data_IF_862837484309
#
_entry.id   IF_862837484309
#
_cell.length_a   1.000
_cell.length_b   1.000
_cell.length_c   1.000
_cell.angle_alpha   90.00
_cell.angle_beta   90.00
_cell.angle_gamma   90.00
#
_symmetry.space_group_name_H-M   'P 1'
#
loop_
_entity.id
_entity.type
_entity.pdbx_description
1 polymer ?
#
# COMPACT_ATOMS: atom_id res chain seq x y z
N UNK A 1 -21.29 2.44 -7.54
CA UNK A 1 -20.26 3.11 -6.70
C UNK A 1 -19.11 2.53 -7.50
N UNK A 2 -18.18 3.58 -8.23
CA UNK A 2 -17.61 3.26 -9.68
C UNK A 2 -16.25 2.80 -9.62
N UNK A 3 -15.81 1.56 -10.27
CA UNK A 3 -14.50 0.57 -10.04
C UNK A 3 -13.70 2.08 -10.59
N UNK A 4 -13.98 3.10 -11.22
CA UNK A 4 -12.85 3.84 -11.97
C UNK A 4 -12.04 4.94 -10.56
N UNK A 5 -12.66 5.46 -9.80
CA UNK A 5 -12.12 6.53 -8.83
C UNK A 5 -11.16 6.02 -7.68
N UNK A 6 -10.83 4.57 -8.01
CA UNK A 6 -9.79 4.19 -7.02
C UNK A 6 -8.21 3.89 -8.20
N UNK A 7 -8.65 3.54 -9.46
CA UNK A 7 -7.81 3.82 -10.10
C UNK A 7 -6.46 5.06 -10.79
N UNK A 8 -7.05 6.55 -10.58
CA UNK A 8 -6.56 7.19 -11.30
C UNK A 8 -6.13 8.39 -10.30
N UNK A 9 -5.99 7.63 -8.80
CA UNK A 9 -5.10 8.49 -7.91
C UNK A 9 -3.65 8.50 -7.57
N UNK A 10 -3.54 6.80 -8.35
CA UNK A 10 -2.10 6.42 -8.29
C UNK A 10 -1.17 6.78 -9.02
N UNK A 11 -1.77 6.81 -10.49
CA UNK A 11 -0.76 6.66 -11.70
C UNK A 11 -0.29 7.97 -11.76
N UNK A 12 -1.13 8.71 -11.87
CA UNK A 12 -0.95 10.37 -11.19
C UNK A 12 -0.24 10.65 -10.01
N UNK A 13 0.05 10.27 -8.76
CA UNK A 13 0.72 10.65 -7.81
C UNK A 13 2.47 10.27 -8.10
N UNK A 14 2.35 8.81 -8.61
CA UNK A 14 3.49 8.57 -9.30
C UNK A 14 4.47 9.57 -10.39
N UNK A 15 3.68 9.52 -11.05
CA UNK A 15 4.17 10.93 -12.31
C UNK A 15 4.33 12.49 -11.56
N UNK A 16 4.04 12.50 -10.37
CA UNK A 16 3.91 13.82 -9.99
C UNK A 16 5.21 13.66 -8.94
N UNK A 17 5.37 12.48 -8.64
CA UNK A 17 6.83 12.25 -7.54
C UNK A 17 7.99 12.08 -8.34
N UNK A 18 7.65 11.53 -9.87
CA UNK A 18 8.82 11.25 -10.74
C UNK A 18 9.20 12.42 -11.34
N UNK A 19 8.08 13.57 -11.22
CA UNK A 19 8.52 14.77 -12.05
C UNK A 19 9.33 15.89 -11.17
N UNK A 20 8.74 15.56 -9.66
CA UNK A 20 9.05 16.41 -8.68
C UNK A 20 11.04 15.86 -8.87
N UNK A 21 11.02 14.55 -8.70
CA UNK A 21 12.37 14.19 -8.76
C UNK A 21 13.39 14.45 -9.67
N UNK A 22 12.86 14.86 -10.96
CA UNK A 22 13.77 15.36 -12.19
C UNK A 22 13.62 16.44 -11.85
N UNK A 23 12.41 17.54 -11.49
CA UNK A 23 13.07 19.23 -11.11
C UNK A 23 13.98 19.25 -10.14
N UNK A 24 14.30 18.10 -9.35
CA UNK A 24 14.94 18.42 -7.76
C UNK A 24 16.29 18.06 -8.35
N UNK A 25 16.47 17.10 -9.37
CA UNK A 25 18.03 16.85 -10.02
C UNK A 25 18.29 17.88 -10.67
N UNK A 26 17.23 18.47 -11.92
CA UNK A 26 17.86 19.37 -12.58
C UNK A 26 18.31 20.86 -12.27
N UNK A 27 17.35 21.02 -11.15
CA UNK A 27 17.21 22.26 -10.16
C UNK A 27 19.18 22.25 -9.28
N UNK A 28 19.50 21.07 -9.18
CA UNK A 28 21.04 20.37 -8.62
C UNK A 28 22.40 20.60 -9.75
N UNK A 29 22.00 20.30 -10.77
CA UNK A 29 22.68 20.90 -12.04
C UNK A 29 22.68 22.00 -12.29
N UNK A 30 21.62 22.47 -12.82
CA UNK A 30 21.50 24.16 -12.48
C UNK A 30 22.43 24.50 -11.55
N UNK A 31 22.50 24.55 -10.62
CA UNK A 31 23.01 25.03 -9.30
C UNK A 31 24.80 24.91 -9.16
N UNK A 32 24.90 23.70 -9.94
CA UNK A 32 26.13 23.28 -9.67
C UNK A 32 27.11 24.06 -10.87
N UNK A 33 26.79 24.02 -12.28
CA UNK A 33 27.08 24.62 -13.23
C UNK A 33 27.02 26.33 -12.76
N UNK A 34 26.37 26.46 -12.27
CA UNK A 34 26.22 28.14 -12.17
C UNK A 34 27.53 28.28 -11.07
N UNK A 35 27.67 27.83 -10.29
CA UNK A 35 28.21 27.58 -9.14
C UNK A 35 30.02 27.58 -9.74
N UNK A 36 30.26 26.52 -10.57
CA UNK A 36 31.68 25.85 -11.37
C UNK A 36 32.20 27.41 -12.36
N UNK A 37 30.74 27.87 -13.28
CA UNK A 37 30.68 28.99 -13.76
C UNK A 37 31.51 30.90 -13.01
N UNK A 38 31.01 30.69 -11.62
CA UNK A 38 30.85 31.62 -10.60
C UNK A 38 32.59 31.56 -10.04
N UNK A 39 33.19 30.10 -9.74
CA UNK A 39 34.35 29.78 -9.44
C UNK A 39 35.25 30.13 -10.50
N UNK A 40 35.46 30.01 -12.02
CA UNK A 40 36.21 30.10 -12.92
C UNK A 40 36.11 31.47 -13.18
N UNK A 41 35.33 32.20 -13.03
CA UNK A 41 35.03 33.70 -12.97
C UNK A 41 36.03 34.16 -12.13
N UNK A 42 35.89 33.98 -11.09
CA UNK A 42 36.90 34.38 -9.51
C UNK A 42 38.20 33.91 -9.52
N UNK A 43 38.55 32.90 -10.04
CA UNK A 43 39.88 32.29 -10.63
C UNK A 43 40.58 33.49 -11.85
N UNK A 44 39.91 33.75 -13.01
CA UNK A 44 40.63 34.48 -13.71
C UNK A 44 40.55 35.92 -12.70
N UNK A 45 39.76 36.43 -11.96
CA UNK A 45 40.19 37.55 -11.29
C UNK A 45 41.38 37.78 -10.50
N UNK A 46 41.29 36.42 -9.67
CA UNK A 46 42.66 36.29 -9.26
C UNK A 46 43.98 35.79 -9.66
N UNK A 47 43.62 35.38 -10.64
CA UNK A 47 45.19 35.41 -11.37
C UNK A 47 45.79 36.12 -11.77
N UNK A 48 45.26 37.67 -11.48
CA UNK A 48 45.67 39.32 -11.52
C UNK A 48 46.24 39.22 -10.62
N UNK A 49 46.22 38.80 -9.31
CA UNK A 49 46.25 39.69 -7.69
C UNK A 49 47.22 38.32 -7.07
N UNK A 50 48.23 38.94 -6.83
CA UNK A 50 49.72 38.58 -6.43
C UNK A 50 49.97 38.26 -4.44
N UNK A 51 48.61 37.19 -4.74
CA UNK A 51 48.64 37.06 -2.98
C UNK A 51 48.06 36.18 -2.58
N UNK A 52 49.58 35.22 -2.27
CA UNK A 52 49.07 33.47 -2.06
C UNK A 52 48.13 33.44 -0.82
N UNK A 53 48.15 34.13 -0.24
CA UNK A 53 46.91 34.02 1.03
C UNK A 53 45.36 34.00 0.56
N UNK A 54 45.20 34.56 -0.22
CA UNK A 54 44.02 34.67 -1.16
C UNK A 54 43.33 33.34 -1.85
N UNK A 55 44.49 32.57 -2.55
CA UNK A 55 44.72 31.53 -3.31
C UNK A 55 44.22 30.40 -2.39
N UNK A 56 44.80 30.66 -1.38
CA UNK A 56 45.00 29.57 -0.51
C UNK A 56 43.43 29.58 0.39
N UNK A 57 43.02 30.87 0.71
CA UNK A 57 41.46 31.01 1.24
C UNK A 57 40.35 30.03 0.05
N UNK A 58 40.67 30.68 -1.10
CA UNK A 58 39.69 29.71 -1.65
C UNK A 58 40.15 28.38 -2.22
N UNK A 59 41.12 27.69 -1.85
CA UNK A 59 41.01 26.69 -2.54
C UNK A 59 40.37 25.51 -1.08
N UNK A 60 40.54 26.52 0.37
CA UNK A 60 39.74 26.38 1.38
C UNK A 60 38.35 25.97 1.50
N UNK A 61 37.50 27.48 0.60
CA UNK A 61 36.59 27.66 0.37
C UNK A 61 35.79 26.51 -0.64
N UNK A 62 36.35 25.83 -1.45
CA UNK A 62 36.48 25.29 -2.68
C UNK A 62 36.05 23.88 -2.25
N UNK A 63 36.79 22.84 -1.37
CA UNK A 63 36.71 22.00 -0.22
C UNK A 63 35.85 21.79 0.49
N UNK A 64 35.10 22.99 0.70
CA UNK A 64 34.11 23.16 1.89
C UNK A 64 32.71 23.04 1.01
N UNK A 65 32.25 23.50 -0.32
CA UNK A 65 31.47 23.74 -0.96
C UNK A 65 31.22 22.21 -2.01
N UNK A 66 32.76 21.59 -1.84
CA UNK A 66 32.80 20.03 -2.73
C UNK A 66 32.42 18.83 -1.44
N UNK A 67 32.75 19.66 0.01
CA UNK A 67 31.93 18.50 0.86
C UNK A 67 30.12 19.43 1.38
N UNK A 68 30.02 19.75 1.23
CA UNK A 68 28.16 20.41 1.21
C UNK A 68 27.39 19.82 -0.20
N UNK A 69 28.17 20.08 -1.12
CA UNK A 69 27.32 19.18 -2.38
C UNK A 69 27.29 17.47 -2.41
N UNK A 70 28.48 16.99 -1.49
CA UNK A 70 28.35 15.77 -1.33
C UNK A 70 27.50 15.48 -0.49
N UNK A 71 27.23 16.30 0.74
CA UNK A 71 26.14 16.12 2.00
C UNK A 71 24.73 15.69 1.38
N UNK A 72 24.42 17.09 0.29
CA UNK A 72 23.33 17.67 -0.11
C UNK A 72 23.21 16.39 -1.06
N UNK A 73 23.60 15.02 -2.01
CA UNK A 73 23.52 14.63 -2.80
C UNK A 73 23.48 13.42 -1.48
N UNK A 74 23.69 13.18 -0.66
CA UNK A 74 23.47 11.59 0.11
C UNK A 74 21.82 12.03 0.95
N UNK A 75 21.50 13.07 0.91
CA UNK A 75 20.68 13.61 1.79
C UNK A 75 19.32 13.74 0.24
N UNK A 76 19.63 13.83 -0.75
CA UNK A 76 18.52 13.69 -2.19
C UNK A 76 18.63 12.15 -2.44
N UNK A 77 19.85 11.50 -2.10
CA UNK A 77 19.75 9.57 -2.37
C UNK A 77 18.90 8.90 -1.10
N UNK A 78 18.93 9.72 -0.12
CA UNK A 78 18.23 9.15 0.53
C UNK A 78 17.02 9.24 0.59
N UNK A 79 16.23 10.62 0.74
CA UNK A 79 14.94 11.15 0.69
C UNK A 79 14.41 10.31 -0.91
N UNK A 80 15.10 9.94 -1.94
CA UNK A 80 14.52 9.22 -3.02
C UNK A 80 13.96 7.81 -2.51
N UNK A 81 14.90 7.10 -1.88
CA UNK A 81 15.20 5.62 -1.07
C UNK A 81 13.55 5.79 -0.23
N UNK A 82 13.59 6.65 0.37
CA UNK A 82 12.58 6.83 1.11
C UNK A 82 10.73 6.93 0.76
N UNK A 83 10.97 7.70 -0.44
CA UNK A 83 9.87 7.96 -1.02
C UNK A 83 9.52 6.79 -2.10
N UNK A 84 10.68 5.79 -2.53
CA UNK A 84 10.51 4.58 -3.41
C UNK A 84 9.91 3.56 -2.65
N UNK A 85 10.51 3.38 -1.40
CA UNK A 85 9.75 2.90 -0.14
C UNK A 85 8.68 3.10 -0.15
N UNK A 86 7.92 4.55 0.35
CA UNK A 86 6.90 4.81 0.80
C UNK A 86 5.84 4.41 -0.18
N UNK A 87 6.01 4.38 -1.75
CA UNK A 87 5.20 4.23 -2.76
C UNK A 87 4.95 2.45 -3.23
N UNK A 88 6.01 1.81 -3.13
CA UNK A 88 6.00 0.56 -2.76
C UNK A 88 5.35 0.33 -1.42
N UNK A 89 4.84 0.63 -0.70
CA UNK A 89 4.17 -0.02 0.59
C UNK A 89 2.80 0.76 0.18
N UNK A 90 2.50 1.78 -0.13
CA UNK A 90 0.97 2.29 -0.50
C UNK A 90 0.57 1.50 -1.64
N UNK A 91 1.36 0.93 -2.82
CA UNK A 91 1.10 0.04 -3.88
C UNK A 91 0.44 -1.62 -3.14
N UNK A 92 1.08 -2.17 -2.13
CA UNK A 92 1.01 -3.33 -1.52
C UNK A 92 -0.11 -2.97 -0.97
N UNK A 93 -0.65 -1.60 0.02
CA UNK A 93 -1.52 -1.84 0.59
C UNK A 93 -3.07 -1.56 -0.33
N UNK A 94 -3.16 -0.88 -1.74
CA UNK A 94 -3.78 -0.98 -1.99
C UNK A 94 -4.41 -2.37 -2.70
N UNK A 95 -3.51 -3.30 -3.08
CA UNK A 95 -3.58 -4.79 -3.91
C UNK A 95 -4.25 -5.51 -2.66
N UNK A 96 -3.65 -5.28 -1.24
CA UNK A 96 -4.63 -5.92 -0.05
C UNK A 96 -6.08 -5.41 -0.21
N UNK A 97 -6.44 -4.43 -0.10
CA UNK A 97 -7.60 -3.82 -0.19
C UNK A 97 -8.36 -4.15 -1.39
N UNK A 98 -8.00 -4.17 -2.57
CA UNK A 98 -8.64 -4.68 -3.57
C UNK A 98 -8.84 -6.44 -3.31
N UNK A 99 -7.73 -6.99 -3.12
CA UNK A 99 -8.08 -8.59 -3.18
C UNK A 99 -9.34 -8.84 -1.67
N UNK A 100 -9.32 -7.78 -0.30
CA UNK A 100 -10.32 -7.96 0.45
C UNK A 100 -11.69 -7.19 -0.55
N UNK A 101 -11.40 -6.79 -1.42
CA UNK A 101 -13.30 -6.33 -1.90
C UNK A 101 -13.53 -6.96 -2.85
N UNK A 102 -12.29 -7.80 -3.83
CA UNK A 102 -12.83 -9.05 -4.70
C UNK A 102 -13.42 -10.18 -3.43
N UNK A 103 -12.71 -10.35 -2.78
CA UNK A 103 -13.26 -11.38 -1.79
C UNK A 103 -14.67 -11.19 -1.32
N UNK A 104 -14.73 -10.09 -0.79
CA UNK A 104 -16.12 -9.92 -0.18
C UNK A 104 -17.36 -9.56 -1.02
N UNK A 105 -17.05 -9.53 -2.06
CA UNK A 105 -18.05 -9.69 -3.57
C UNK A 105 -18.00 -11.06 -4.18
N UNK A 106 -17.31 -11.88 -3.88
CA UNK A 106 -17.20 -13.28 -4.26
C UNK A 106 -17.87 -13.99 -3.21
N UNK A 107 -17.91 -14.11 -1.97
CA UNK A 107 -18.34 -14.38 -0.52
C UNK A 107 -20.25 -13.71 -0.77
N UNK A 108 -20.45 -12.58 -1.10
CA UNK A 108 -21.74 -12.45 -1.52
C UNK A 108 -22.38 -12.47 -2.31
N UNK A 109 -21.59 -13.10 -3.69
CA UNK A 109 -22.42 -13.87 -4.72
C UNK A 109 -22.96 -15.11 -4.51
N UNK A 110 -21.53 -15.62 -4.20
CA UNK A 110 -22.00 -17.29 -3.36
C UNK A 110 -22.96 -17.05 -2.38
N UNK A 111 -23.28 -16.53 -1.22
CA UNK A 111 -24.22 -16.63 -0.41
C UNK A 111 -25.60 -16.34 -1.05
N UNK A 112 -25.79 -15.50 -1.71
CA UNK A 112 -27.37 -15.54 -2.84
C UNK A 112 -27.25 -16.21 -3.45
N UNK A 113 -26.69 -16.66 -4.05
CA UNK A 113 -26.88 -17.74 -4.73
C UNK A 113 -27.00 -19.49 -3.91
N UNK A 114 -26.36 -19.38 -2.56
CA UNK A 114 -26.17 -20.79 -2.20
C UNK A 114 -27.67 -20.88 -0.63
N UNK A 115 -27.47 -19.16 -0.19
CA UNK A 115 -28.48 -19.69 0.76
C UNK A 115 -29.76 -18.34 0.59
N UNK A 116 -30.00 -18.19 -0.44
CA UNK A 116 -31.42 -17.43 -0.81
C UNK A 116 -32.78 -18.19 -0.63
N UNK A 117 -33.41 -18.53 0.60
CA UNK A 117 -34.25 -18.92 0.41
C UNK A 117 -35.55 -18.30 1.07
N UNK A 118 -36.88 -18.62 0.69
CA UNK A 118 -38.03 -18.05 1.27
C UNK A 118 -38.65 -16.24 0.32
N UNK A 119 -37.77 -15.82 -0.54
CA UNK A 119 -37.47 -14.49 -0.91
C UNK A 119 -36.37 -13.75 0.25
N UNK A 120 -35.39 -14.26 1.06
CA UNK A 120 -34.72 -13.40 1.67
C UNK A 120 -33.74 -13.84 1.17
N UNK A 121 -32.62 -12.87 0.60
CA UNK A 121 -31.61 -12.64 0.25
C UNK A 121 -30.58 -13.77 1.01
N UNK A 122 -30.09 -14.48 0.36
CA UNK A 122 -29.15 -15.35 1.42
C UNK A 122 -27.73 -14.56 1.88
N UNK A 123 -27.29 -13.33 1.31
CA UNK A 123 -26.46 -12.49 2.45
C UNK A 123 -27.15 -12.26 3.93
N UNK A 124 -28.23 -12.10 4.08
CA UNK A 124 -29.31 -12.14 5.13
C UNK A 124 -29.50 -12.79 6.13
N UNK A 125 -29.66 -14.39 5.18
CA UNK A 125 -29.28 -15.50 5.96
C UNK A 125 -28.96 -15.73 6.99
N UNK A 126 -28.26 -16.61 8.06
CA UNK A 126 -27.75 -16.78 9.26
C UNK A 126 -26.75 -17.85 8.11
N UNK A 127 -26.52 -18.43 7.75
CA UNK A 127 -25.30 -19.06 6.77
C UNK A 127 -24.66 -18.38 5.72
N UNK A 128 -25.55 -17.02 5.06
CA UNK A 128 -24.77 -16.21 4.26
C UNK A 128 -24.30 -15.29 5.21
N UNK A 129 -24.54 -14.78 6.26
CA UNK A 129 -23.73 -14.11 6.97
C UNK A 129 -22.64 -14.39 7.82
N UNK A 130 -22.69 -15.89 7.98
CA UNK A 130 -21.50 -16.28 8.58
C UNK A 130 -20.76 -16.76 7.70
N UNK A 131 -20.80 -17.27 6.73
CA UNK A 131 -19.69 -17.49 5.07
C UNK A 131 -19.36 -15.91 4.92
N UNK A 132 -20.04 -14.85 4.95
CA UNK A 132 -19.86 -13.75 4.72
C UNK A 132 -18.45 -13.00 5.53
N UNK A 133 -18.52 -13.55 6.50
CA UNK A 133 -18.10 -13.25 8.07
C UNK A 133 -16.30 -13.99 7.83
N UNK A 134 -16.64 -15.23 7.65
CA UNK A 134 -15.43 -16.55 7.99
C UNK A 134 -15.05 -17.36 6.66
N UNK A 135 -16.11 -17.14 5.75
CA UNK A 135 -15.58 -17.41 3.97
C UNK A 135 -15.64 -19.36 4.48
N UNK A 136 -15.36 -19.70 3.09
CA UNK A 136 -16.08 -21.62 3.14
C UNK A 136 -15.52 -21.94 4.36
N UNK A 137 -16.38 -23.02 4.98
CA UNK A 137 -16.19 -23.94 6.02
C UNK A 137 -15.27 -24.91 5.74
N UNK A 138 -14.35 -25.28 6.37
CA UNK A 138 -13.17 -26.93 6.16
C UNK A 138 -14.33 -27.93 6.18
N UNK A 139 -15.00 -28.17 6.36
CA UNK A 139 -16.49 -29.65 6.68
C UNK A 139 -18.06 -28.78 6.83
N UNK A 140 -18.43 -29.07 5.77
CA UNK A 140 -19.87 -29.10 5.97
C UNK A 140 -20.79 -30.44 6.24
N UNK A 141 -21.64 -31.23 7.29
CA UNK A 141 -21.81 -32.18 7.59
C UNK A 141 -23.93 -32.00 7.44
N UNK A 142 -24.04 -32.10 6.32
CA UNK A 142 -25.47 -31.71 5.73
C UNK A 142 -26.11 -32.85 5.39
N UNK A 143 -27.67 -33.38 6.18
CA UNK A 143 -28.09 -33.75 5.58
C UNK A 143 -29.85 -33.41 5.14
N UNK A 144 -30.13 -33.48 4.60
CA UNK A 144 -32.17 -33.13 3.65
C UNK A 144 -32.40 -33.49 5.03
N UNK A 145 -33.43 -32.08 5.15
CA UNK A 145 -34.44 -31.90 6.32
C UNK A 145 -34.18 -32.11 7.66
N UNK A 146 -32.68 -31.78 7.86
CA UNK A 146 -31.78 -32.19 9.06
C UNK A 146 -30.87 -30.95 9.10
N UNK A 147 -30.57 -30.74 10.52
CA UNK A 147 -29.69 -29.92 11.21
C UNK A 147 -28.28 -29.72 10.02
N UNK A 148 -28.10 -28.40 9.82
CA UNK A 148 -26.28 -28.56 9.00
C UNK A 148 -25.29 -28.11 10.13
N UNK A 149 -23.95 -28.71 9.80
CA UNK A 149 -23.10 -28.13 10.50
C UNK A 149 -22.07 -27.84 10.10
N UNK A 150 -21.27 -26.75 9.96
CA UNK A 150 -20.32 -26.33 9.72
C UNK A 150 -18.80 -26.42 10.49
N UNK A 151 -17.60 -26.98 10.27
CA UNK A 151 -16.22 -26.33 10.87
C UNK A 151 -15.26 -25.76 10.19
N UNK A 152 -15.13 -25.00 11.28
CA UNK A 152 -13.75 -24.27 10.54
C UNK A 152 -12.39 -24.64 11.39
N UNK A 153 -11.23 -25.15 10.76
CA UNK A 153 -10.16 -26.06 11.32
C UNK A 153 -9.16 -24.20 11.53
N UNK A 154 -8.54 -24.27 12.53
CA UNK A 154 -7.38 -23.41 12.17
C UNK A 154 -7.99 -22.13 12.63
N UNK A 155 -9.36 -21.71 13.40
CA UNK A 155 -9.59 -20.73 13.30
C UNK A 155 -9.32 -19.45 13.92
N UNK A 156 -8.88 -18.51 12.50
CA UNK A 156 -7.67 -17.20 12.99
C UNK A 156 -6.74 -17.66 13.72
N UNK A 157 -6.44 -18.87 13.52
CA UNK A 157 -4.59 -18.97 13.79
C UNK A 157 -4.71 -19.61 15.42
N UNK A 158 -5.84 -19.68 16.05
CA UNK A 158 -5.99 -19.83 17.76
C UNK A 158 -5.49 -21.45 17.74
N UNK A 159 -5.61 -22.46 16.59
CA UNK A 159 -5.45 -23.61 16.89
C UNK A 159 -6.29 -24.51 17.75
N UNK A 160 -7.80 -23.93 17.46
CA UNK A 160 -8.91 -24.70 18.14
C UNK A 160 -10.38 -25.07 16.28
N UNK A 161 -10.78 -25.56 16.54
CA UNK A 161 -12.08 -26.01 15.99
C UNK A 161 -13.19 -25.37 16.05
N UNK A 162 -13.80 -24.09 15.16
CA UNK A 162 -15.04 -23.47 15.29
C UNK A 162 -15.72 -24.23 15.02
N UNK A 163 -17.14 -24.78 15.57
CA UNK A 163 -17.93 -25.54 15.06
C UNK A 163 -19.80 -24.51 15.10
N UNK A 164 -20.17 -24.54 13.99
CA UNK A 164 -21.52 -23.76 13.82
C UNK A 164 -22.95 -24.57 13.10
N UNK A 165 -23.79 -24.61 14.41
CA UNK A 165 -25.22 -25.75 13.81
C UNK A 165 -26.12 -25.18 13.72
N UNK A 166 -26.36 -25.21 12.41
CA UNK A 166 -27.52 -24.48 11.68
C UNK A 166 -28.83 -25.45 12.10
N UNK A 167 -30.14 -25.13 12.72
CA UNK A 167 -31.40 -26.16 12.45
C UNK A 167 -32.29 -25.58 11.25
N UNK A 168 -32.76 -26.83 10.82
CA UNK A 168 -33.57 -26.67 9.71
C UNK A 168 -34.92 -26.49 9.58
N UNK A 169 -35.46 -25.03 10.10
CA UNK A 169 -36.68 -24.37 10.36
C UNK A 169 -37.69 -24.57 8.85
N UNK A 170 -38.56 -25.25 8.84
CA UNK A 170 -39.65 -24.52 7.86
C UNK A 170 -39.06 -24.83 6.43
N UNK A 171 -38.08 -23.73 5.85
CA UNK A 171 -37.32 -23.44 4.65
C UNK A 171 -36.31 -22.80 4.84
N UNK A 172 -35.66 -22.52 6.07
CA UNK A 172 -34.64 -22.11 6.41
C UNK A 172 -33.64 -22.77 7.34
N UNK A 173 -32.22 -22.58 7.32
CA UNK A 173 -31.22 -23.26 8.23
C UNK A 173 -31.36 -21.58 9.37
N UNK A 174 -31.52 -21.33 10.71
CA UNK A 174 -31.22 -21.01 11.76
C UNK A 174 -30.16 -21.37 12.47
N UNK A 175 -28.85 -20.46 12.94
CA UNK A 175 -27.95 -20.50 13.94
C UNK A 175 -28.64 -20.71 15.28
N UNK A 176 -28.63 -21.98 15.65
CA UNK A 176 -28.95 -22.08 17.32
C UNK A 176 -28.08 -22.06 18.09
N UNK A 177 -27.38 -20.95 18.01
CA UNK A 177 -26.69 -20.67 18.92
C UNK A 177 -25.28 -19.99 18.48
N UNK A 178 -24.29 -18.64 18.68
CA UNK A 178 -22.46 -18.49 19.20
C UNK A 178 -22.47 -19.92 19.86
N UNK A 179 -21.43 -20.47 19.49
CA UNK A 179 -20.31 -20.88 20.46
C UNK A 179 -19.65 -20.15 21.87
N UNK A 180 -19.92 -20.56 22.47
CA UNK A 180 -19.13 -19.22 23.75
C UNK A 180 -17.38 -19.51 23.64
#
# INVERSE_FOLDING_TARGET
MDIAESQHLTEAQRKDVERAMQELQDNKDKIREELKRAMEQMRGELSKVDTAEVKRAMERALRDLERQEGQIERQLAQARRNMERALQQNERAQARVQERREEQQRRLQYANERFTTGGVEGAKTDRGKLYLRHGPPDEVESRPGQNEVWRYRNFRGMGGTMVFEFAFEGSDYRLKSKPE
#
